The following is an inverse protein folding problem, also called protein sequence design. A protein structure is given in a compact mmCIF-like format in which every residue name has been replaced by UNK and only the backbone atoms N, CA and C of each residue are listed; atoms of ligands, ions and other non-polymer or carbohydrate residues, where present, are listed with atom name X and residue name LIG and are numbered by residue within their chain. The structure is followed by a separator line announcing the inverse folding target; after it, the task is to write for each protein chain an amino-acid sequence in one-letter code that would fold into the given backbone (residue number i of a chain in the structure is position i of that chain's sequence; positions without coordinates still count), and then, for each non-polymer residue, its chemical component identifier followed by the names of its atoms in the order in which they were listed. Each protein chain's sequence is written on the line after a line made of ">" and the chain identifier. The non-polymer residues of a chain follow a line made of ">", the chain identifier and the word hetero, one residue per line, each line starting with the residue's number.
data_IF_779034535586
#
_entry.id   IF_779034535586
#
_cell.length_a   1.000
_cell.length_b   1.000
_cell.length_c   1.000
_cell.angle_alpha   90.00
_cell.angle_beta   90.00
_cell.angle_gamma   90.00
#
_symmetry.space_group_name_H-M   'P 1'
#
loop_
_entity.id
_entity.type
_entity.pdbx_description
1 polymer ?
#
# COMPACT_ATOMS: atom_id res chain seq x y z
N UNK A 1 1.05 -14.77 9.24
CA UNK A 1 2.33 -13.31 8.79
C UNK A 1 0.82 -12.62 8.76
N UNK A 2 0.99 -11.53 9.48
CA UNK A 2 0.09 -10.07 9.06
C UNK A 2 0.39 -9.11 8.32
N UNK A 3 -0.15 -8.75 7.47
CA UNK A 3 -0.43 -8.22 6.22
C UNK A 3 -1.11 -6.98 5.96
N UNK A 4 -0.66 -5.85 5.37
CA UNK A 4 -1.21 -4.84 4.82
C UNK A 4 -1.16 -4.71 3.51
N UNK A 5 -1.93 -4.74 2.75
CA UNK A 5 -2.31 -4.15 1.49
C UNK A 5 -2.44 -2.98 1.33
N UNK A 6 -1.56 -2.16 -0.06
CA UNK A 6 -2.40 -0.45 0.22
C UNK A 6 -2.32 -0.10 -1.37
N UNK A 7 -3.34 0.31 -1.46
CA UNK A 7 -3.86 0.51 -3.24
C UNK A 7 -3.42 2.20 -2.70
N UNK A 8 -2.28 2.50 -2.88
CA UNK A 8 -1.47 3.98 -3.19
C UNK A 8 -1.88 4.89 -3.85
N UNK A 9 -2.64 5.86 -3.71
CA UNK A 9 -3.03 7.48 -4.21
C UNK A 9 -3.53 8.75 -3.30
N UNK A 10 -3.80 9.63 -3.50
CA UNK A 10 -4.08 10.71 -2.75
C UNK A 10 -4.99 10.10 -2.01
N UNK A 11 -5.98 9.39 -2.11
CA UNK A 11 -6.90 8.65 -1.51
C UNK A 11 -6.75 7.03 -1.11
N UNK A 12 -5.66 6.99 -0.54
CA UNK A 12 -4.81 5.60 -0.25
C UNK A 12 -6.07 4.57 0.33
N UNK A 13 -5.86 2.91 -0.46
CA UNK A 13 -6.88 2.18 0.42
C UNK A 13 -6.12 1.62 0.87
N UNK A 14 -6.14 0.62 2.18
CA UNK A 14 -5.67 -0.22 2.87
C UNK A 14 -6.52 -1.43 3.23
N UNK A 15 -6.13 -2.29 3.88
CA UNK A 15 -6.46 -3.68 4.54
C UNK A 15 -5.71 -4.49 4.93
N UNK A 16 -6.47 -5.26 6.01
CA UNK A 16 -5.27 -5.86 6.67
C UNK A 16 -6.68 -6.95 7.09
N UNK A 17 -6.47 -8.30 7.71
CA UNK A 17 -7.07 -9.41 8.24
C UNK A 17 -8.15 -8.77 9.17
N UNK A 18 -7.94 -7.69 9.66
CA UNK A 18 -8.90 -6.99 10.75
C UNK A 18 -9.95 -5.88 10.48
N UNK A 19 -9.02 -5.06 9.43
CA UNK A 19 -10.13 -4.00 9.15
C UNK A 19 -9.42 -3.72 7.65
N UNK A 20 -10.34 -2.73 7.16
CA UNK A 20 -10.28 -1.85 6.08
C UNK A 20 -10.69 -0.64 5.86
N UNK A 21 -10.26 0.35 5.19
CA UNK A 21 -10.70 1.71 4.79
C UNK A 21 -9.63 2.16 3.79
N UNK A 22 -10.30 3.47 3.39
CA UNK A 22 -9.02 4.54 2.99
C UNK A 22 -8.75 5.81 4.02
N UNK A 23 -7.53 6.41 3.44
CA UNK A 23 -6.70 7.42 3.93
C UNK A 23 -6.85 8.35 3.28
N UNK A 24 -7.59 9.61 3.28
CA UNK A 24 -7.93 10.87 2.62
C UNK A 24 -6.07 11.79 3.11
N UNK A 25 -5.04 12.15 1.97
CA UNK A 25 -4.24 12.34 2.09
C UNK A 25 -4.27 13.66 1.55
N UNK A 26 -5.52 14.05 1.05
CA UNK A 26 -5.70 15.56 0.22
C UNK A 26 -4.95 16.56 0.54
N UNK A 27 -4.48 17.58 -0.07
CA UNK A 27 -3.73 18.44 0.64
C UNK A 27 -4.36 19.76 1.17
N UNK A 28 -4.25 20.30 2.16
CA UNK A 28 -5.54 21.34 2.81
C UNK A 28 -4.75 22.83 2.21
N UNK A 29 -5.78 23.82 2.47
CA UNK A 29 -4.90 25.13 1.31
C UNK A 29 -3.96 25.19 2.30
N UNK A 30 -2.84 26.05 1.35
CA UNK A 30 -1.86 26.15 2.29
C UNK A 30 -0.55 25.69 2.73
N UNK A 31 -0.81 24.29 2.55
CA UNK A 31 0.31 23.07 2.59
C UNK A 31 1.05 22.71 1.48
N UNK A 32 2.07 22.36 1.64
CA UNK A 32 3.01 22.05 0.34
C UNK A 32 2.76 20.65 0.71
N UNK A 33 3.25 20.03 -0.64
CA UNK A 33 2.96 18.76 -1.30
C UNK A 33 3.69 18.09 -0.31
N UNK A 34 5.12 17.55 0.51
CA UNK A 34 5.32 16.62 1.49
C UNK A 34 4.27 16.34 2.12
N UNK A 35 3.35 17.13 2.58
CA UNK A 35 1.97 17.07 3.79
C UNK A 35 1.79 15.43 3.26
N UNK A 36 1.33 15.33 1.89
CA UNK A 36 0.93 13.77 1.82
C UNK A 36 1.83 13.08 2.15
N UNK A 37 3.06 13.06 1.80
CA UNK A 37 4.33 12.19 2.39
C UNK A 37 3.68 11.81 3.83
N UNK A 38 3.91 13.15 4.41
CA UNK A 38 3.85 12.99 6.02
C UNK A 38 2.38 12.08 6.59
N UNK A 39 1.41 12.23 6.13
CA UNK A 39 0.23 11.43 6.36
C UNK A 39 0.55 10.29 5.87
N UNK A 40 1.00 10.01 4.92
CA UNK A 40 1.09 8.50 4.42
C UNK A 40 1.76 7.68 5.66
N UNK A 41 2.65 8.37 5.75
CA UNK A 41 3.60 7.62 6.59
C UNK A 41 2.92 7.79 8.36
N UNK A 42 2.55 8.28 8.58
CA UNK A 42 1.81 8.74 9.77
C UNK A 42 0.44 7.21 9.92
N UNK A 43 0.22 7.41 7.97
CA UNK A 43 -1.29 6.34 8.79
C UNK A 43 -0.44 4.78 8.59
N UNK A 44 0.57 4.66 8.11
CA UNK A 44 1.89 3.30 7.88
C UNK A 44 1.75 2.53 9.36
N UNK A 45 2.58 4.05 10.01
CA UNK A 45 3.22 3.83 11.06
C UNK A 45 1.79 2.98 12.35
N UNK A 46 0.67 3.91 11.87
CA UNK A 46 -0.34 3.70 13.17
C UNK A 46 -0.67 2.03 12.97
N UNK A 47 -0.81 1.72 11.96
CA UNK A 47 -1.52 0.33 11.66
C UNK A 47 -0.58 -0.84 11.80
N UNK A 48 1.20 -0.35 11.31
CA UNK A 48 2.26 -1.49 11.63
C UNK A 48 2.22 -1.43 12.98
N UNK A 49 2.27 -0.42 13.84
CA UNK A 49 2.52 -0.88 15.07
C UNK A 49 1.56 -1.21 15.57
N UNK A 50 0.41 -0.90 15.71
CA UNK A 50 -0.86 -1.65 15.93
C UNK A 50 -1.39 -2.79 15.88
N UNK A 51 -0.74 -3.22 14.67
CA UNK A 51 -1.02 -4.59 14.74
C UNK A 51 -0.13 -5.70 13.69
N UNK A 52 1.23 -5.04 14.28
CA UNK A 52 2.10 -5.86 14.52
C UNK A 52 2.38 -6.51 12.77
N UNK A 53 2.55 -5.44 12.12
CA UNK A 53 2.11 -6.29 10.55
C UNK A 53 3.54 -6.70 10.32
N UNK A 54 3.32 -7.95 9.35
CA UNK A 54 4.81 -8.55 8.69
C UNK A 54 5.51 -7.56 7.16
N UNK A 55 4.39 -7.72 6.54
CA UNK A 55 4.65 -7.46 5.18
C UNK A 55 3.11 -6.39 5.04
N UNK A 56 4.53 -5.89 3.77
CA UNK A 56 3.17 -4.68 3.27
C UNK A 56 3.54 -5.14 1.82
N UNK A 57 1.94 -4.86 1.50
CA UNK A 57 1.77 -5.54 -0.04
C UNK A 57 1.36 -4.29 -0.85
N UNK A 58 1.40 -3.63 -2.14
CA UNK A 58 1.57 -2.51 -2.50
C UNK A 58 1.39 -2.60 -3.89
N UNK A 59 0.16 -2.39 -5.01
CA UNK A 59 0.16 -1.57 -6.59
C UNK A 59 1.23 -0.73 -6.42
N UNK A 60 2.21 -1.24 -7.93
CA UNK A 60 3.17 -0.62 -8.66
C UNK A 60 1.89 0.50 -9.67
N UNK A 61 2.70 1.82 -9.57
CA UNK A 61 1.55 3.12 -10.77
C UNK A 61 1.62 2.48 -11.97
N UNK A 62 0.33 2.49 -12.14
CA UNK A 62 0.34 1.99 -13.58
C UNK A 62 -0.43 3.34 -14.55
N UNK A 63 -1.15 4.25 -13.72
CA UNK A 63 -2.17 5.45 -14.31
C UNK A 63 -1.32 5.83 -15.74
N UNK A 64 -2.23 6.11 -16.15
CA UNK A 64 -2.09 7.04 -17.65
C UNK A 64 -1.81 8.56 -17.46
N UNK A 65 -1.87 8.74 -16.43
CA UNK A 65 -1.07 11.06 -16.09
C UNK A 65 -0.21 10.52 -15.41
N UNK A 66 0.83 11.24 -16.36
CA UNK A 66 1.51 11.58 -15.49
C UNK A 66 2.29 11.97 -14.73
N UNK A 67 1.20 13.17 -13.79
CA UNK A 67 0.93 13.87 -12.48
C UNK A 67 0.60 12.36 -11.64
N UNK A 68 -0.65 11.62 -11.84
CA UNK A 68 -0.74 10.60 -10.88
C UNK A 68 0.49 9.32 -10.68
N UNK A 69 1.13 9.09 -11.96
CA UNK A 69 2.45 8.31 -11.39
C UNK A 69 3.36 9.11 -10.85
N UNK A 70 3.94 10.41 -10.96
CA UNK A 70 4.42 11.04 -10.01
C UNK A 70 3.97 11.09 -8.59
N UNK A 71 3.12 11.44 -8.21
CA UNK A 71 2.34 11.40 -7.25
C UNK A 71 2.48 10.17 -6.18
N UNK A 72 1.75 9.10 -6.85
CA UNK A 72 2.44 7.42 -6.66
C UNK A 72 3.50 7.11 -6.20
N UNK A 73 4.46 7.17 -6.82
CA UNK A 73 5.67 7.01 -7.11
C UNK A 73 6.45 7.82 -5.57
N UNK A 74 6.09 8.68 -5.63
CA UNK A 74 6.83 9.59 -4.23
C UNK A 74 5.92 8.55 -3.26
N UNK A 75 4.84 8.81 -2.96
CA UNK A 75 4.26 8.10 -1.98
C UNK A 75 4.71 6.36 -1.50
N UNK A 76 4.53 5.80 -2.50
CA UNK A 76 5.20 4.65 -2.61
C UNK A 76 7.01 4.35 -1.83
N UNK A 77 7.33 5.21 -2.64
CA UNK A 77 8.77 5.70 -2.07
C UNK A 77 8.66 6.10 -0.24
N UNK A 78 8.00 6.56 0.15
CA UNK A 78 7.72 6.83 1.28
C UNK A 78 7.64 5.15 2.36
N UNK A 79 6.90 4.50 1.75
CA UNK A 79 7.01 3.16 2.11
C UNK A 79 7.58 2.63 2.55
N UNK A 80 8.61 2.65 1.32
CA UNK A 80 10.05 1.88 0.99
C UNK A 80 10.76 2.32 2.43
N UNK A 81 10.79 3.27 2.13
CA UNK A 81 11.53 3.73 3.18
C UNK A 81 11.09 3.46 4.56
N UNK A 82 9.87 3.68 4.94
CA UNK A 82 9.48 3.21 6.14
C UNK A 82 9.55 1.63 6.52
N UNK A 83 9.65 1.22 5.30
CA UNK A 83 9.78 -0.41 5.75
C UNK A 83 11.49 -1.06 6.16
N UNK A 84 12.11 0.09 5.01
CA UNK A 84 13.30 -0.45 5.20
C UNK A 84 14.17 0.03 6.70
N UNK A 85 13.56 0.90 7.15
CA UNK A 85 14.30 1.71 8.58
C UNK A 85 13.95 0.85 9.69
N UNK A 86 12.58 -0.02 9.24
CA UNK A 86 11.72 -0.93 10.95
C UNK A 86 12.11 -2.25 10.40
N UNK A 87 12.94 -2.52 9.33
CA UNK A 87 13.54 -4.10 9.09
C UNK A 87 11.71 -4.92 8.46
N UNK A 88 10.87 -4.21 8.27
CA UNK A 88 9.39 -4.84 7.98
C UNK A 88 9.91 -5.13 6.06
N UNK A 89 9.56 -6.41 5.45
CA UNK A 89 8.93 -6.64 3.84
C UNK A 89 8.17 -5.95 3.73
N UNK A 90 8.34 -5.41 2.21
CA UNK A 90 7.58 -5.07 0.91
C UNK A 90 7.44 -6.32 0.42
N UNK A 91 6.33 -5.95 -0.82
CA UNK A 91 6.13 -6.32 -1.78
C UNK A 91 5.21 -5.95 -3.09
N UNK A 92 5.64 -5.61 -3.88
CA UNK A 92 4.77 -5.07 -4.75
C UNK A 92 4.55 -5.40 -6.22
N UNK A 93 3.46 -5.14 -6.15
CA UNK A 93 2.62 -6.18 -7.48
C UNK A 93 1.96 -5.11 -8.80
N UNK A 94 2.20 -5.08 -9.81
CA UNK A 94 1.84 -4.61 -11.22
C UNK A 94 0.27 -4.68 -11.19
N UNK A 95 -0.25 -3.70 -12.04
CA UNK A 95 -1.51 -4.13 -12.25
C UNK A 95 -1.97 -4.88 -13.08
N UNK A 96 -1.04 -5.45 -14.24
CA UNK A 96 -1.63 -6.68 -14.55
C UNK A 96 -1.33 -7.95 -14.13
N UNK A 97 -0.39 -8.32 -13.18
CA UNK A 97 -0.52 -9.18 -12.19
C UNK A 97 -1.95 -9.17 -11.23
N UNK A 98 -2.06 -8.17 -10.28
CA UNK A 98 -3.26 -7.73 -9.78
C UNK A 98 -4.50 -8.36 -10.79
N UNK A 99 -4.82 -7.75 -11.73
CA UNK A 99 -5.87 -8.39 -12.88
C UNK A 99 -5.91 -9.95 -13.11
N UNK A 100 -4.94 -10.69 -12.96
CA UNK A 100 -4.99 -11.70 -13.09
C UNK A 100 -5.70 -12.59 -11.87
N UNK A 101 -5.87 -12.12 -11.20
CA UNK A 101 -6.37 -12.77 -9.59
C UNK A 101 -7.57 -12.21 -9.30
N UNK A 102 -8.14 -10.78 -10.02
CA UNK A 102 -8.79 -9.97 -9.69
C UNK A 102 -10.43 -10.05 -10.54
N UNK A 103 -11.43 -10.76 -9.74
CA UNK A 103 -12.30 -10.69 -11.77
C UNK A 103 -13.55 -9.57 -10.56
N UNK A 104 -12.65 -8.98 -9.23
CA UNK A 104 -14.18 -8.80 -8.24
C UNK A 104 -13.96 -7.08 -8.30
N UNK A 105 -15.02 -6.61 -7.56
CA UNK A 105 -14.72 -5.05 -6.87
C UNK A 105 -13.72 -4.87 -5.91
N UNK A 106 -13.99 -3.47 -5.39
CA UNK A 106 -12.75 -3.27 -4.85
C UNK A 106 -12.14 -3.56 -3.48
N UNK A 107 -13.02 -3.95 -2.88
CA UNK A 107 -13.08 -4.96 -1.43
C UNK A 107 -12.26 -5.99 -1.55
N UNK A 108 -13.12 -6.89 -2.26
CA UNK A 108 -12.89 -8.26 -2.76
C UNK A 108 -11.20 -8.13 -3.19
N UNK A 109 -10.54 -7.01 -3.82
CA UNK A 109 -9.50 -7.00 -4.52
C UNK A 109 -8.32 -6.66 -3.59
N UNK A 110 -8.53 -5.98 -2.61
CA UNK A 110 -7.58 -6.38 -1.50
C UNK A 110 -7.22 -7.43 -0.16
N UNK A 111 -8.03 -7.97 -0.47
CA UNK A 111 -8.81 -9.41 0.38
C UNK A 111 -7.85 -10.40 -0.27
N UNK A 112 -7.81 -10.55 -1.84
CA UNK A 112 -6.99 -11.48 -2.98
C UNK A 112 -5.51 -11.04 -2.47
N UNK A 113 -5.55 -9.73 -2.78
CA UNK A 113 -4.05 -9.50 -2.80
C UNK A 113 -3.27 -9.78 -1.51
N UNK A 114 -3.95 -9.76 -0.28
CA UNK A 114 -3.40 -10.50 1.04
C UNK A 114 -2.49 -11.41 0.75
N UNK A 115 -4.43 -12.51 0.51
CA UNK A 115 -3.79 -13.47 0.11
C UNK A 115 -2.84 -14.21 -0.93
N UNK A 116 -2.92 -13.65 -1.93
CA UNK A 116 -1.34 -13.50 -3.14
C UNK A 116 -0.27 -13.45 -2.70
N UNK A 117 0.03 -11.81 -1.78
CA UNK A 117 1.26 -11.90 -0.96
C UNK A 117 1.37 -12.86 -0.05
N UNK A 118 0.57 -13.61 1.12
CA UNK A 118 1.10 -14.53 1.48
C UNK A 118 1.49 -15.88 1.06
N UNK A 119 0.90 -16.30 0.09
CA UNK A 119 1.62 -16.89 -0.97
C UNK A 119 2.67 -16.99 -1.29
N UNK A 120 3.04 -15.75 -2.52
CA UNK A 120 4.04 -15.40 -2.87
C UNK A 120 5.68 -15.35 -1.64
N UNK A 121 5.33 -14.75 -0.57
CA UNK A 121 5.93 -14.22 0.23
C UNK A 121 6.55 -15.93 0.71
N UNK A 122 5.73 -16.93 1.58
CA UNK A 122 5.87 -17.97 1.65
C UNK A 122 6.82 -18.79 0.74
N UNK A 123 6.33 -18.78 -0.09
CA UNK A 123 7.15 -19.54 -1.41
C UNK A 123 8.72 -19.01 -1.43
N UNK A 124 8.85 -17.96 -1.51
CA UNK A 124 10.12 -17.22 -1.50
C UNK A 124 11.16 -17.45 -0.09
N UNK A 125 10.36 -17.91 0.90
CA UNK A 125 11.18 -17.36 2.00
C UNK A 125 11.29 -19.61 2.52
N UNK A 126 10.59 -20.26 1.96
CA UNK A 126 11.28 -21.47 1.69
C UNK A 126 12.37 -21.67 1.04
#
# INVERSE_FOLDING_TARGET
>A
MKILALDIATKTGFATDLTSGVWDLKLKKGESNGMKLIRLNSKVREVVESLNIDLVAMERPAGLFKSAIITESELIGVVKLYCEEKNINYTEYSATEIKKFFTGKGNEKKVDMIEEAKRRFTEIEI
#
